data_IF_028926298771
#
_entry.id   IF_028926298771
#
_cell.length_a   1.000
_cell.length_b   1.000
_cell.length_c   1.000
_cell.angle_alpha   90.00
_cell.angle_beta   90.00
_cell.angle_gamma   90.00
#
_symmetry.space_group_name_H-M   'P 1'
#
loop_
_entity.id
_entity.type
_entity.pdbx_description
1 polymer ?
#
# COMPACT_ATOMS: atom_id res chain seq x y z
N UNK A 1 -6.82 42.22 25.05
CA UNK A 1 -7.29 41.42 23.75
C UNK A 1 -6.32 40.60 23.49
N UNK A 2 -6.91 39.37 24.40
CA UNK A 2 -5.93 37.60 23.52
C UNK A 2 -5.99 37.43 22.32
N UNK A 3 -4.99 37.53 21.59
CA UNK A 3 -4.96 36.43 20.05
C UNK A 3 -4.70 35.27 20.36
N UNK A 4 -6.22 34.52 20.45
CA UNK A 4 -6.01 33.12 20.56
C UNK A 4 -6.62 32.81 19.64
N UNK A 5 -5.50 32.57 18.27
CA UNK A 5 -5.53 32.09 16.92
C UNK A 5 -3.98 31.22 16.78
N UNK A 6 -3.89 29.86 16.94
CA UNK A 6 -3.78 28.68 16.76
C UNK A 6 -3.86 27.52 17.62
N UNK A 7 -4.97 26.48 17.46
CA UNK A 7 -5.48 25.23 17.40
C UNK A 7 -4.31 24.92 17.06
N UNK A 8 -3.05 24.58 18.08
CA UNK A 8 -2.47 23.36 17.76
C UNK A 8 -3.20 21.70 17.32
N UNK A 9 -2.91 21.69 15.91
CA UNK A 9 -3.68 20.04 15.71
C UNK A 9 -3.01 18.74 16.59
N UNK A 10 -4.13 17.74 17.34
CA UNK A 10 -3.48 16.99 18.10
C UNK A 10 -2.96 16.07 16.89
N UNK A 11 -1.89 15.35 17.49
CA UNK A 11 -1.58 13.99 17.02
C UNK A 11 -2.50 13.21 16.10
N UNK A 12 -3.44 12.73 16.80
CA UNK A 12 -4.37 12.51 15.98
C UNK A 12 -4.85 12.76 14.85
N UNK A 13 -4.91 14.40 14.67
CA UNK A 13 -5.36 15.03 13.88
C UNK A 13 -4.55 14.46 12.85
N UNK A 14 -3.27 14.92 12.74
CA UNK A 14 -1.76 15.18 12.01
C UNK A 14 -2.18 13.17 11.43
N UNK A 15 -2.17 12.10 12.55
CA UNK A 15 -2.35 10.65 11.95
C UNK A 15 -3.20 10.56 11.06
N UNK A 16 -4.53 11.18 11.37
CA UNK A 16 -5.50 10.96 10.42
C UNK A 16 -5.34 11.95 8.63
N UNK A 17 -4.49 12.95 8.92
CA UNK A 17 -4.89 13.64 7.64
C UNK A 17 -3.56 13.10 6.84
N UNK A 18 -2.73 12.09 7.23
CA UNK A 18 -1.28 11.59 6.85
C UNK A 18 -1.69 10.23 6.26
N UNK A 19 -2.90 9.44 7.08
CA UNK A 19 -3.20 8.37 6.49
C UNK A 19 -4.26 8.61 5.31
N UNK A 20 -4.86 9.64 5.01
CA UNK A 20 -5.90 9.81 4.30
C UNK A 20 -5.21 10.47 3.02
N UNK A 21 -3.99 10.84 3.02
CA UNK A 21 -3.05 11.69 2.22
C UNK A 21 -1.77 10.88 1.53
N UNK A 22 -1.25 10.05 2.36
CA UNK A 22 -0.05 9.45 2.04
C UNK A 22 0.10 7.95 1.17
N UNK A 23 -1.25 7.68 1.49
CA UNK A 23 -1.99 6.38 0.10
C UNK A 23 -1.73 6.75 -1.20
N UNK A 24 -2.21 7.58 -1.50
CA UNK A 24 -2.66 8.32 -2.93
C UNK A 24 -0.94 9.19 -3.19
N UNK A 25 -0.30 10.04 -2.44
CA UNK A 25 0.33 10.58 -2.53
C UNK A 25 1.95 9.00 -3.03
N UNK A 26 1.36 8.31 -2.56
CA UNK A 26 2.51 6.72 -2.98
C UNK A 26 2.27 6.18 -4.05
N UNK A 27 0.59 5.44 -4.01
CA UNK A 27 -0.22 4.88 -5.31
C UNK A 27 -0.22 6.19 -6.56
N UNK A 28 -0.10 6.89 -6.30
CA UNK A 28 -0.50 7.82 -7.88
C UNK A 28 0.62 8.91 -8.50
N UNK A 29 1.31 9.74 -7.54
CA UNK A 29 2.73 10.76 -7.70
C UNK A 29 3.74 9.85 -7.31
N UNK A 30 4.15 9.00 -6.94
CA UNK A 30 5.43 8.41 -6.41
C UNK A 30 5.48 7.66 -6.97
N UNK A 31 4.75 7.06 -8.04
CA UNK A 31 4.65 5.82 -9.46
C UNK A 31 4.77 6.19 -10.48
N UNK A 32 3.72 7.49 -10.14
CA UNK A 32 3.95 8.09 -11.60
C UNK A 32 2.41 7.65 -12.76
N UNK A 33 2.05 7.00 -12.32
CA UNK A 33 0.55 6.74 -12.03
C UNK A 33 -0.92 7.54 -13.08
N UNK A 34 -0.36 9.04 -12.03
CA UNK A 34 -1.48 10.02 -12.31
C UNK A 34 -0.35 11.52 -12.61
N UNK A 35 -0.09 11.66 -13.54
CA UNK A 35 0.69 13.48 -14.09
C UNK A 35 0.24 14.54 -12.49
N UNK A 36 1.34 15.50 -12.28
CA UNK A 36 1.20 16.13 -11.41
C UNK A 36 0.56 16.91 -11.31
N UNK A 37 -0.17 17.67 -12.77
CA UNK A 37 -1.21 18.74 -12.87
C UNK A 37 -2.53 18.04 -12.80
N UNK A 38 -2.88 16.80 -13.10
CA UNK A 38 -4.15 15.57 -12.70
C UNK A 38 -4.24 15.88 -11.25
N UNK A 39 -3.13 15.30 -10.39
CA UNK A 39 -3.35 15.06 -9.42
C UNK A 39 -3.84 15.96 -8.27
N UNK A 40 -3.72 17.02 -8.31
CA UNK A 40 -3.86 18.39 -7.81
C UNK A 40 -5.32 18.86 -8.37
N UNK A 41 -5.89 18.03 -9.01
CA UNK A 41 -7.38 18.93 -9.79
C UNK A 41 -7.96 18.36 -8.59
N UNK A 42 -9.10 19.93 -8.35
CA UNK A 42 -9.95 19.42 -7.25
C UNK A 42 -10.81 18.06 -6.88
N UNK A 43 -11.71 17.52 -8.08
CA UNK A 43 -12.25 16.55 -8.22
C UNK A 43 -10.94 15.57 -8.44
N UNK A 44 -10.57 14.98 -8.77
CA UNK A 44 -9.32 14.16 -9.11
C UNK A 44 -8.78 13.67 -7.46
N UNK A 45 -8.11 14.85 -7.01
CA UNK A 45 -7.27 14.90 -5.65
C UNK A 45 -8.44 14.61 -4.80
N UNK A 46 -9.67 14.79 -4.35
CA UNK A 46 -10.68 14.50 -3.37
C UNK A 46 -10.95 13.02 -4.07
N UNK A 47 -11.14 12.79 -4.94
CA UNK A 47 -11.51 10.70 -5.45
C UNK A 47 -10.15 9.66 -5.19
N UNK A 48 -9.16 10.46 -5.29
CA UNK A 48 -7.70 9.46 -5.17
C UNK A 48 -7.41 9.72 -3.25
N UNK A 49 -8.01 11.01 -2.40
CA UNK A 49 -7.92 10.78 -1.38
C UNK A 49 -9.38 9.54 -1.06
N UNK A 50 -10.45 10.20 -1.27
CA UNK A 50 -11.42 9.12 -1.08
C UNK A 50 -11.46 7.76 -0.71
N UNK A 51 -10.80 7.19 -2.34
CA UNK A 51 -9.95 5.88 -2.67
C UNK A 51 -9.13 5.40 -2.29
N UNK A 52 -8.00 5.83 -2.37
CA UNK A 52 -7.02 5.43 -1.64
C UNK A 52 -6.57 5.85 0.09
N UNK A 53 -7.40 7.03 0.46
CA UNK A 53 -6.73 7.68 1.81
C UNK A 53 -8.23 7.16 2.85
N UNK A 54 -9.03 6.55 2.34
CA UNK A 54 -10.34 5.99 2.65
C UNK A 54 -10.35 4.33 3.16
N UNK A 55 -9.76 4.21 2.03
CA UNK A 55 -9.72 2.66 1.86
C UNK A 55 -8.67 2.45 2.92
N UNK A 56 -7.25 2.84 2.58
CA UNK A 56 -6.18 3.05 3.59
C UNK A 56 -6.74 3.10 4.91
N UNK A 57 -7.10 3.97 5.45
CA UNK A 57 -7.97 4.23 7.11
C UNK A 57 -8.86 2.59 6.73
N UNK A 58 -10.08 3.02 6.61
CA UNK A 58 -10.69 1.36 6.75
C UNK A 58 -9.89 0.07 7.15
N UNK A 59 -9.17 -0.32 6.36
CA UNK A 59 -7.80 -1.16 6.47
C UNK A 59 -7.18 -1.45 7.96
N UNK A 60 -6.73 -0.15 7.92
CA UNK A 60 -6.14 0.40 9.63
C UNK A 60 -7.18 0.44 10.90
N UNK A 61 -8.20 0.72 10.74
CA UNK A 61 -9.33 1.28 11.88
C UNK A 61 -9.79 -0.81 11.90
N UNK A 62 -10.17 -1.54 10.71
CA UNK A 62 -10.45 -3.04 10.73
C UNK A 62 -9.41 -3.63 11.63
N UNK A 63 -7.80 -3.23 10.82
CA UNK A 63 -6.16 -3.49 11.86
C UNK A 63 -6.39 -3.97 13.41
N UNK A 64 -7.10 -2.46 13.95
CA UNK A 64 -6.81 -2.30 15.42
C UNK A 64 -8.23 -2.85 15.77
N UNK A 65 -9.07 -2.48 15.67
CA UNK A 65 -10.40 -2.75 15.74
C UNK A 65 -10.63 -4.51 16.01
N UNK A 66 -9.93 -5.40 14.94
CA UNK A 66 -9.77 -6.76 15.19
C UNK A 66 -9.39 -7.20 15.65
N UNK A 67 -8.02 -6.75 16.16
CA UNK A 67 -6.37 -6.96 16.44
C UNK A 67 -6.25 -7.68 15.53
N UNK A 68 -6.15 -7.11 13.87
CA UNK A 68 -5.58 -7.72 13.27
C UNK A 68 -3.67 -7.78 13.55
N UNK A 69 -3.14 -8.93 13.31
CA UNK A 69 -1.78 -8.57 13.27
C UNK A 69 -1.59 -8.70 12.43
N UNK A 70 -0.83 -10.19 11.56
CA UNK A 70 -0.43 -10.24 9.93
C UNK A 70 -1.35 -10.36 9.21
N UNK A 71 -2.67 -10.65 9.36
CA UNK A 71 -3.61 -11.00 8.65
C UNK A 71 -4.01 -9.95 8.06
N UNK A 72 -4.16 -8.49 8.22
CA UNK A 72 -3.95 -7.30 7.94
C UNK A 72 -4.41 -7.43 6.34
N UNK A 73 -2.82 -7.96 5.78
CA UNK A 73 -2.12 -7.90 4.15
C UNK A 73 -3.51 -8.70 3.83
N UNK A 74 -4.48 -9.40 4.05
CA UNK A 74 -5.42 -9.55 3.39
C UNK A 74 -6.50 -8.94 2.66
N UNK A 75 -6.68 -8.06 3.53
CA UNK A 75 -7.54 -6.54 3.55
C UNK A 75 -6.74 -5.52 2.56
N UNK A 76 -5.16 -5.65 2.85
CA UNK A 76 -4.69 -4.69 1.56
C UNK A 76 -4.35 -5.50 -0.02
N UNK A 77 -4.50 -6.67 0.15
CA UNK A 77 -4.78 -7.20 -0.73
C UNK A 77 -6.37 -7.02 -1.57
N UNK A 78 -7.66 -7.17 -0.63
CA UNK A 78 -8.42 -7.28 -0.87
C UNK A 78 -9.12 -5.34 -1.41
N UNK A 79 -8.48 -4.61 -0.89
CA UNK A 79 -8.41 -3.31 -1.26
C UNK A 79 -8.05 -3.22 -3.21
N UNK A 80 -6.76 -3.96 -3.19
CA UNK A 80 -6.26 -3.82 -4.35
C UNK A 80 -7.44 -4.77 -5.81
N UNK A 81 -7.77 -5.50 -5.19
CA UNK A 81 -8.93 -6.19 -5.76
C UNK A 81 -9.83 -5.19 -6.44
N UNK A 82 -10.49 -4.69 -5.00
CA UNK A 82 -11.76 -3.30 -5.16
C UNK A 82 -10.61 -2.37 -6.37
N UNK A 83 -10.13 -1.93 -5.84
CA UNK A 83 -9.23 -0.52 -7.05
C UNK A 83 -9.25 -0.99 -8.12
N UNK A 84 -8.66 -2.20 -8.54
CA UNK A 84 -8.36 -1.98 -10.06
C UNK A 84 -8.98 -3.32 -10.76
N UNK A 85 -9.89 -4.26 -10.09
CA UNK A 85 -11.23 -5.14 -10.25
C UNK A 85 -12.15 -4.77 -10.60
N UNK A 86 -12.67 -3.41 -9.75
CA UNK A 86 -13.70 -3.10 -9.79
C UNK A 86 -14.07 -1.61 -10.31
N UNK A 87 -13.28 -0.57 -9.47
CA UNK A 87 -13.25 0.80 -9.71
C UNK A 87 -12.47 0.98 -11.02
N UNK A 88 -11.38 0.70 -11.33
CA UNK A 88 -10.37 1.07 -12.71
C UNK A 88 -11.17 -0.16 -13.45
N UNK A 89 -11.31 -1.68 -13.35
CA UNK A 89 -11.87 -2.80 -14.43
C UNK A 89 -10.33 -3.25 -15.07
N UNK A 90 -9.70 -2.84 -14.75
CA UNK A 90 -7.90 -2.85 -15.18
C UNK A 90 -7.46 -4.25 -15.49
N UNK A 91 -8.01 -4.95 -14.78
CA UNK A 91 -7.67 -6.25 -14.88
C UNK A 91 -8.59 -7.45 -15.33
N UNK A 92 -9.42 -6.29 -16.68
CA UNK A 92 -10.06 -7.28 -17.15
C UNK A 92 -10.29 -6.28 -19.25
N UNK A 93 -10.14 -5.42 -18.92
CA UNK A 93 -10.10 -4.38 -19.84
C UNK A 93 -8.42 -4.40 -20.89
N UNK A 94 -8.67 -5.36 -21.90
CA UNK A 94 -7.29 -5.03 -22.36
C UNK A 94 -6.92 -3.99 -22.99
N UNK A 95 -7.23 -3.02 -22.90
CA UNK A 95 -7.16 -1.67 -23.34
C UNK A 95 -6.26 -0.31 -22.58
N UNK A 96 -6.58 -0.87 -21.46
CA UNK A 96 -6.15 -0.18 -20.05
C UNK A 96 -5.06 0.44 -20.39
N UNK A 97 -4.97 1.61 -20.53
CA UNK A 97 -4.02 2.63 -20.68
C UNK A 97 -2.41 2.41 -20.14
N UNK A 98 -2.49 1.76 -19.28
CA UNK A 98 -1.28 1.12 -18.31
C UNK A 98 -0.52 0.10 -18.65
N UNK A 99 -1.35 -1.22 -19.02
CA UNK A 99 -0.90 -2.36 -19.54
C UNK A 99 0.28 -2.03 -20.38
N UNK A 100 0.95 -1.42 -21.71
CA UNK A 100 1.65 -1.03 -21.97
C UNK A 100 2.24 -2.44 -22.98
N UNK A 101 3.04 -3.50 -22.86
CA UNK A 101 3.70 -4.56 -23.39
C UNK A 101 3.19 -5.99 -22.61
N UNK A 102 2.19 -5.61 -22.08
CA UNK A 102 1.19 -6.46 -21.39
C UNK A 102 0.10 -6.85 -21.99
N UNK A 103 -0.55 -5.93 -22.87
CA UNK A 103 -1.61 -6.19 -23.55
C UNK A 103 -2.32 -7.54 -23.78
N UNK A 104 -3.17 -8.14 -23.98
CA UNK A 104 -3.26 -9.94 -24.14
C UNK A 104 -1.84 -10.70 -23.92
N UNK A 105 -1.10 -10.36 -23.17
CA UNK A 105 -0.14 -11.16 -22.81
C UNK A 105 -0.30 -11.84 -21.08
N UNK A 106 -0.33 -12.75 -20.84
CA UNK A 106 -0.65 -13.88 -20.06
C UNK A 106 -2.11 -13.79 -19.53
N UNK A 107 -3.08 -13.29 -20.40
CA UNK A 107 -4.20 -13.13 -20.33
C UNK A 107 -5.03 -14.42 -20.20
N UNK A 108 -5.90 -14.94 -18.98
CA UNK A 108 -6.63 -16.30 -18.89
C UNK A 108 -7.86 -16.17 -18.37
N UNK A 109 -9.26 -16.47 -18.91
CA UNK A 109 -10.34 -16.40 -18.62
C UNK A 109 -11.02 -14.90 -18.79
N UNK A 110 -10.14 -14.30 -19.85
CA UNK A 110 -10.38 -12.76 -20.12
C UNK A 110 -9.92 -11.81 -18.45
N UNK A 111 -8.76 -12.38 -17.89
CA UNK A 111 -8.11 -12.11 -16.68
C UNK A 111 -6.91 -11.71 -17.25
N UNK A 112 -6.26 -10.46 -17.00
CA UNK A 112 -4.81 -9.75 -17.53
C UNK A 112 -4.06 -9.88 -16.22
N UNK A 113 -3.47 -11.40 -16.03
CA UNK A 113 -3.29 -11.94 -14.61
C UNK A 113 -1.26 -11.07 -14.43
N UNK A 114 -0.94 -11.14 -15.52
CA UNK A 114 0.45 -10.58 -15.38
C UNK A 114 0.52 -9.12 -14.61
N UNK A 115 -0.50 -8.23 -15.29
CA UNK A 115 -1.03 -7.21 -14.59
C UNK A 115 -1.84 -7.20 -13.22
N UNK A 116 -2.13 -8.08 -13.24
CA UNK A 116 -2.92 -8.05 -11.69
C UNK A 116 -2.52 -9.06 -10.73
N UNK A 117 -1.61 -9.37 -10.82
CA UNK A 117 -0.60 -9.94 -10.14
C UNK A 117 0.64 -8.71 -9.47
N UNK A 118 1.26 -8.20 -10.58
CA UNK A 118 2.06 -6.66 -9.99
C UNK A 118 1.03 -5.40 -9.45
N UNK A 119 0.07 -5.40 -9.65
CA UNK A 119 -1.28 -4.52 -8.82
C UNK A 119 -1.00 -5.03 -7.75
N UNK A 120 -1.77 -6.06 -7.84
CA UNK A 120 -1.75 -6.55 -6.22
C UNK A 120 -0.84 -6.55 -5.30
N UNK A 121 0.09 -6.49 -5.60
CA UNK A 121 1.68 -6.63 -5.27
C UNK A 121 1.86 -4.82 -5.03
N UNK A 122 1.78 -4.26 -5.81
CA UNK A 122 1.98 -2.82 -5.75
C UNK A 122 1.01 -2.08 -4.66
N UNK A 123 -0.27 -2.31 -4.67
CA UNK A 123 -1.64 -2.11 -3.91
C UNK A 123 -1.31 -2.49 -2.61
N UNK A 124 -1.11 -3.08 -2.33
CA UNK A 124 -0.78 -4.23 -0.96
C UNK A 124 0.61 -3.67 -0.59
N UNK A 125 1.44 -3.19 -0.75
CA UNK A 125 2.27 -2.63 -0.42
C UNK A 125 2.82 -0.93 -0.41
N UNK A 126 3.14 -0.49 -1.24
CA UNK A 126 3.25 0.93 -1.57
C UNK A 126 1.86 2.10 -1.37
N UNK A 127 0.78 1.39 -1.65
CA UNK A 127 -0.06 2.02 -1.48
C UNK A 127 -1.11 1.96 -0.16
N UNK A 128 -0.67 0.99 0.68
CA UNK A 128 -1.46 0.83 1.58
C UNK A 128 -0.73 0.36 2.94
N UNK A 129 -0.12 -0.71 3.03
CA UNK A 129 0.54 -1.04 4.71
C UNK A 129 2.10 0.03 4.55
N UNK A 130 2.60 -0.19 3.55
CA UNK A 130 3.71 1.05 3.85
C UNK A 130 3.34 2.32 4.76
N UNK A 131 2.14 2.79 3.92
CA UNK A 131 1.96 4.56 4.17
C UNK A 131 1.51 4.17 6.07
N UNK A 132 0.58 3.19 6.08
CA UNK A 132 -0.05 2.61 7.85
C UNK A 132 0.95 2.19 8.45
N UNK A 133 2.04 1.49 8.07
CA UNK A 133 3.39 1.71 8.73
C UNK A 133 4.53 2.85 9.17
N UNK A 134 4.50 3.62 8.35
CA UNK A 134 4.73 5.19 8.55
C UNK A 134 3.66 5.85 9.38
N UNK A 135 2.59 5.99 9.39
CA UNK A 135 2.20 6.73 10.21
C UNK A 135 1.64 6.28 11.62
N UNK A 136 2.19 4.96 12.18
CA UNK A 136 1.89 4.09 13.06
C UNK A 136 3.69 4.20 13.68
N UNK A 137 4.75 4.09 12.88
CA UNK A 137 6.12 4.75 13.41
C UNK A 137 6.08 6.02 13.91
N UNK A 138 5.35 7.04 13.05
CA UNK A 138 5.50 8.70 13.29
C UNK A 138 4.49 8.83 14.60
N UNK A 139 3.39 7.87 15.08
CA UNK A 139 2.74 8.23 16.43
C UNK A 139 2.27 6.41 16.77
N UNK A 140 3.59 6.16 17.71
CA UNK A 140 3.29 5.04 18.26
C UNK A 140 2.54 4.66 19.50
N UNK A 141 2.04 5.70 20.27
CA UNK A 141 1.26 5.85 20.42
C UNK A 141 -0.43 5.52 19.93
N UNK A 142 -0.61 5.93 19.00
CA UNK A 142 -1.48 5.40 18.23
C UNK A 142 -1.69 4.50 17.42
N UNK A 143 -0.28 3.73 17.17
CA UNK A 143 -0.49 2.46 16.24
C UNK A 143 -1.79 1.40 16.82
N UNK A 144 -1.86 1.06 18.69
CA UNK A 144 -2.86 0.12 18.46
C UNK A 144 -3.58 0.70 18.73
N UNK A 145 -4.63 2.42 18.55
CA UNK A 145 -5.75 2.54 19.01
C UNK A 145 -6.38 3.11 17.92
N UNK A 146 -8.06 3.08 17.43
CA UNK A 146 -8.68 3.39 17.00
C UNK A 146 -8.31 5.30 16.16
N UNK A 147 -8.03 5.83 15.67
CA UNK A 147 -7.63 7.17 15.03
C UNK A 147 -9.37 8.08 14.67
N UNK A 148 -10.19 6.99 14.51
CA UNK A 148 -11.77 7.40 14.21
C UNK A 148 -12.43 6.59 14.90
N UNK A 149 -13.66 7.63 15.45
CA UNK A 149 -15.13 6.59 15.50
C UNK A 149 -15.93 5.55 14.86
N UNK A 150 -16.71 5.43 15.18
CA UNK A 150 -18.24 4.96 14.23
C UNK A 150 -18.39 5.99 13.33
N UNK A 151 -18.85 7.10 13.58
CA UNK A 151 -19.29 7.85 12.44
C UNK A 151 -18.08 8.28 11.61
N UNK A 152 -16.74 8.28 11.72
CA UNK A 152 -15.71 8.29 11.18
C UNK A 152 -15.41 6.76 9.82
N UNK A 153 -16.06 5.77 10.90
CA UNK A 153 -15.84 4.67 9.72
C UNK A 153 -16.74 4.73 9.06
N UNK A 154 -18.11 4.84 8.94
CA UNK A 154 -19.51 5.20 8.28
C UNK A 154 -18.90 6.22 7.48
N UNK A 155 -18.35 7.33 7.62
CA UNK A 155 -18.05 8.22 6.39
C UNK A 155 -16.82 7.94 5.27
N UNK A 156 -15.94 6.86 5.95
CA UNK A 156 -15.00 7.05 5.42
C UNK A 156 -15.58 5.37 4.21
N UNK A 157 -16.03 4.53 4.90
CA UNK A 157 -17.08 3.68 3.89
C UNK A 157 -17.69 4.42 2.79
N UNK A 158 -18.84 4.90 3.30
CA UNK A 158 -19.27 5.73 2.33
C UNK A 158 -18.18 6.61 1.13
N UNK A 159 -17.33 7.38 1.35
CA UNK A 159 -16.64 7.94 0.47
C UNK A 159 -15.74 6.64 -0.20
N UNK A 160 -15.27 6.09 0.56
CA UNK A 160 -14.75 5.16 0.00
C UNK A 160 -15.92 4.36 -1.62
N UNK A 161 -16.82 3.85 -0.60
CA UNK A 161 -17.54 3.21 -2.00
C UNK A 161 -18.42 3.92 -2.73
N UNK A 162 -18.47 5.31 -2.41
CA UNK A 162 -18.98 6.31 -3.41
C UNK A 162 -17.77 6.63 -4.97
N UNK A 163 -17.28 6.27 -4.14
CA UNK A 163 -15.85 6.72 -5.58
C UNK A 163 -15.80 5.08 -6.62
N UNK A 164 -16.05 4.10 -5.74
CA UNK A 164 -15.61 3.00 -5.97
C UNK A 164 -17.25 3.10 -7.31
N UNK A 165 -17.69 3.20 -6.92
CA UNK A 165 -19.43 3.18 -7.86
C UNK A 165 -19.30 4.07 -9.08
N UNK A 166 -18.78 5.27 -8.63
CA UNK A 166 -18.14 6.34 -9.91
C UNK A 166 -17.21 5.94 -10.58
N UNK A 167 -16.49 4.96 -10.23
CA UNK A 167 -15.06 4.55 -11.47
C UNK A 167 -15.91 3.64 -12.16
N UNK A 168 -16.73 2.36 -11.45
CA UNK A 168 -17.45 1.10 -11.71
C UNK A 168 -18.26 1.82 -13.30
N UNK A 169 -18.74 2.75 -13.02
CA UNK A 169 -19.54 3.42 -13.95
C UNK A 169 -19.48 4.40 -15.02
N UNK A 170 -18.34 4.94 -14.55
CA UNK A 170 -17.33 6.32 -15.50
C UNK A 170 -16.62 5.41 -16.60
N UNK A 171 -15.70 4.25 -16.05
CA UNK A 171 -14.55 3.80 -16.78
C UNK A 171 -15.13 2.82 -17.85
N UNK A 172 -15.21 3.39 -19.30
CA UNK A 172 -16.00 2.54 -20.75
C UNK A 172 -16.12 1.15 -20.31
N UNK A 173 -14.87 0.46 -19.98
CA UNK A 173 -15.09 -0.78 -19.72
C UNK A 173 -16.16 -1.55 -19.33
N UNK A 174 -17.27 -2.59 -19.81
CA UNK A 174 -17.96 -3.56 -19.23
C UNK A 174 -17.88 -4.71 -18.48
N UNK A 175 -18.17 -4.27 -16.94
CA UNK A 175 -17.26 -6.35 -16.66
C UNK A 175 -18.52 -6.68 -16.45
N UNK A 176 -18.69 -8.09 -16.99
CA UNK A 176 -19.89 -8.60 -16.86
C UNK A 176 -20.09 -9.20 -15.20
N UNK A 177 -21.35 -9.42 -15.07
CA UNK A 177 -21.90 -9.64 -13.92
C UNK A 177 -20.85 -10.66 -13.28
N UNK A 178 -20.92 -11.73 -14.27
CA UNK A 178 -19.87 -12.85 -13.48
C UNK A 178 -18.91 -12.58 -12.43
N UNK A 179 -17.91 -11.80 -13.47
CA UNK A 179 -16.61 -10.96 -13.44
C UNK A 179 -17.01 -10.15 -12.07
N UNK A 180 -17.63 -9.70 -12.00
CA UNK A 180 -18.55 -8.46 -10.58
C UNK A 180 -18.52 -9.30 -9.53
N UNK A 181 -19.70 -10.39 -9.88
CA UNK A 181 -19.43 -11.29 -8.20
C UNK A 181 -18.28 -12.07 -7.94
N UNK A 182 -17.82 -12.31 -9.13
CA UNK A 182 -16.48 -13.09 -8.77
C UNK A 182 -15.24 -12.43 -8.00
N UNK A 183 -15.29 -11.01 -8.36
CA UNK A 183 -14.25 -10.03 -7.57
C UNK A 183 -14.82 -9.26 -6.06
N UNK A 184 -16.24 -9.61 -6.13
CA UNK A 184 -16.97 -9.09 -4.68
C UNK A 184 -16.82 -10.38 -3.69
N UNK A 185 -16.74 -11.89 -4.52
CA UNK A 185 -16.98 -12.62 -3.62
C UNK A 185 -15.13 -13.46 -2.94
N UNK A 186 -14.35 -12.58 -3.98
CA UNK A 186 -12.79 -12.58 -3.72
C UNK A 186 -12.51 -11.45 -2.38
N UNK A 187 -13.02 -10.68 -2.54
CA UNK A 187 -13.27 -9.35 -1.69
C UNK A 187 -13.44 -10.17 -0.21
N UNK A 188 -14.60 -10.46 -0.74
CA UNK A 188 -15.70 -11.25 0.85
C UNK A 188 -14.78 -12.37 1.78
N UNK A 189 -13.84 -13.13 0.53
CA UNK A 189 -13.08 -14.27 1.27
C UNK A 189 -11.83 -13.82 2.32
N UNK A 190 -11.41 -12.61 1.31
CA UNK A 190 -9.67 -12.11 1.72
C UNK A 190 -10.32 -11.68 3.06
N UNK A 191 -11.35 -10.90 3.25
CA UNK A 191 -12.23 -10.17 4.41
C UNK A 191 -12.10 -11.46 5.40
N UNK A 192 -12.99 -12.16 5.50
CA UNK A 192 -13.35 -13.34 6.55
C UNK A 192 -11.67 -13.90 6.89
N UNK A 193 -11.21 -13.97 5.79
CA UNK A 193 -9.88 -14.84 6.36
C UNK A 193 -8.98 -13.64 7.17
N UNK A 194 -9.00 -12.35 6.72
CA UNK A 194 -8.25 -11.48 7.76
C UNK A 194 -8.79 -11.31 9.22
N UNK A 195 -10.30 -11.89 9.51
CA UNK A 195 -11.09 -12.15 10.30
C UNK A 195 -10.34 -13.35 11.18
N UNK A 196 -10.61 -14.11 10.61
CA UNK A 196 -10.42 -15.65 11.07
C UNK A 196 -8.93 -16.08 11.20
N UNK A 197 -8.33 -15.11 10.79
CA UNK A 197 -7.05 -15.27 11.17
C UNK A 197 -6.27 -14.36 12.16
N UNK A 198 -7.63 -13.49 12.68
CA UNK A 198 -7.41 -12.35 13.28
C UNK A 198 -6.16 -13.18 14.74
N UNK A 199 -6.49 -13.98 15.34
CA UNK A 199 -5.59 -14.89 16.36
C UNK A 199 -4.46 -15.39 16.45
N UNK A 200 -4.44 -15.68 15.66
CA UNK A 200 -3.32 -16.62 14.78
C UNK A 200 -1.72 -15.89 15.00
N UNK A 201 -1.01 -16.51 15.41
CA UNK A 201 0.38 -16.78 15.39
C UNK A 201 0.86 -16.23 13.92
N UNK A 202 2.03 -15.13 13.80
CA UNK A 202 2.61 -14.80 12.40
C UNK A 202 2.65 -16.23 12.03
N UNK A 203 2.71 -16.48 10.53
CA UNK A 203 3.19 -17.90 10.34
C UNK A 203 4.74 -17.33 10.07
N UNK A 204 5.13 -16.28 9.94
CA UNK A 204 7.11 -16.04 9.83
C UNK A 204 7.45 -15.48 10.73
N UNK A 205 6.83 -15.62 11.83
CA UNK A 205 7.38 -15.30 13.35
C UNK A 205 9.07 -16.08 13.71
N UNK A 206 9.34 -17.13 13.22
CA UNK A 206 10.49 -17.53 13.26
C UNK A 206 11.72 -16.55 12.38
N UNK A 207 11.39 -16.36 11.12
CA UNK A 207 12.58 -15.58 9.94
C UNK A 207 12.43 -14.16 10.87
N UNK A 208 11.43 -13.52 11.63
CA UNK A 208 12.08 -12.20 12.44
C UNK A 208 12.96 -12.95 13.33
N UNK A 209 12.99 -13.74 13.78
CA UNK A 209 14.51 -13.87 14.64
C UNK A 209 15.68 -14.51 14.33
N UNK A 210 15.33 -14.46 13.28
CA UNK A 210 16.99 -14.10 12.06
C UNK A 210 17.69 -13.64 12.47
N UNK A 211 19.06 -13.46 12.17
CA UNK A 211 19.88 -12.22 12.25
C UNK A 211 19.89 -11.10 10.87
N UNK A 212 19.55 -12.61 9.62
CA UNK A 212 19.61 -11.40 8.26
C UNK A 212 18.70 -10.40 8.75
N UNK A 213 17.41 -10.44 9.45
CA UNK A 213 16.61 -9.57 8.93
C UNK A 213 16.98 -8.31 9.89
N UNK A 214 18.20 -8.48 11.02
CA UNK A 214 18.54 -7.77 11.80
C UNK A 214 19.85 -7.09 11.34
N UNK A 215 19.95 -6.95 9.87
CA UNK A 215 21.38 -6.26 9.23
C UNK A 215 20.58 -5.40 8.58
N UNK A 216 21.04 -4.07 8.95
CA UNK A 216 20.39 -3.11 8.49
C UNK A 216 20.11 -2.54 6.58
N UNK A 217 21.65 -2.66 5.99
CA UNK A 217 21.63 -2.16 4.48
C UNK A 217 21.54 -3.61 3.77
N UNK A 218 21.69 -5.06 4.42
CA UNK A 218 21.00 -5.76 3.67
C UNK A 218 19.12 -5.89 3.65
N UNK A 219 18.62 -5.80 4.52
CA UNK A 219 16.87 -5.50 4.15
C UNK A 219 16.42 -4.42 3.55
N UNK A 220 17.19 -3.24 3.45
CA UNK A 220 16.83 -2.43 2.88
C UNK A 220 17.26 -2.35 1.43
N UNK A 221 18.38 -3.53 0.58
CA UNK A 221 18.83 -3.62 -0.31
C UNK A 221 18.04 -4.68 -1.05
N UNK A 222 17.63 -5.70 -0.06
CA UNK A 222 16.67 -6.94 -0.28
C UNK A 222 14.78 -6.20 -0.76
N UNK A 223 14.72 -5.52 -0.62
CA UNK A 223 13.27 -4.55 -0.37
C UNK A 223 13.64 -3.79 -1.74
N UNK A 224 14.67 -2.96 -1.89
CA UNK A 224 14.77 -2.26 -3.45
C UNK A 224 15.13 -3.42 -4.36
N UNK A 225 15.57 -4.38 -4.31
CA UNK A 225 15.86 -5.53 -5.35
C UNK A 225 14.21 -6.24 -5.35
N UNK A 226 14.10 -6.91 -4.49
CA UNK A 226 12.46 -7.83 -4.43
C UNK A 226 11.28 -6.34 -5.36
N UNK A 227 11.52 -5.35 -4.70
CA UNK A 227 10.13 -4.15 -5.93
C UNK A 227 10.89 -4.09 -7.17
N UNK A 228 11.96 -3.98 -7.10
CA UNK A 228 12.56 -4.12 -8.21
C UNK A 228 12.15 -4.90 -9.34
N UNK A 229 12.37 -6.91 -9.24
CA UNK A 229 11.83 -7.43 -9.48
C UNK A 229 10.81 -7.73 -9.52
N UNK A 230 9.74 -7.27 -8.53
CA UNK A 230 8.38 -7.41 -8.73
C UNK A 230 7.38 -6.33 -9.82
N UNK A 231 8.03 -5.13 -10.07
CA UNK A 231 7.60 -4.87 -11.43
C UNK A 231 8.08 -4.52 -12.78
N UNK A 232 9.80 -4.85 -12.49
CA UNK A 232 10.22 -5.29 -14.13
C UNK A 232 9.85 -6.32 -14.50
N UNK A 233 10.15 -7.54 -13.57
CA UNK A 233 9.71 -9.28 -14.06
C UNK A 233 8.60 -9.30 -15.33
N UNK A 234 7.53 -9.13 -15.35
CA UNK A 234 6.58 -9.11 -16.02
C UNK A 234 6.34 -8.60 -17.21
N UNK A 235 7.15 -6.83 -17.18
CA UNK A 235 7.61 -6.54 -18.90
C UNK A 235 8.81 -6.97 -19.15
N UNK A 236 9.66 -7.86 -18.39
CA UNK A 236 11.13 -7.62 -19.05
C UNK A 236 10.47 -9.59 -19.86
N UNK A 237 9.62 -10.18 -18.94
CA UNK A 237 9.74 -11.80 -19.66
C UNK A 237 8.40 -11.62 -20.51
N UNK A 238 7.81 -10.66 -20.86
CA UNK A 238 7.05 -10.19 -21.77
C UNK A 238 7.47 -9.73 -23.15
N UNK A 239 9.08 -9.29 -22.98
CA UNK A 239 9.61 -8.81 -24.68
C UNK A 239 10.04 -9.67 -24.90
N UNK A 240 10.21 -11.01 -24.34
CA UNK A 240 10.94 -12.49 -25.44
C UNK A 240 9.89 -13.42 -25.25
N UNK A 241 9.72 -13.00 -26.95
CA UNK A 241 8.65 -14.46 -27.61
C UNK A 241 8.48 -15.93 -27.49
N UNK A 242 9.83 -15.93 -26.62
CA UNK A 242 9.93 -17.52 -26.43
C UNK A 242 8.97 -17.88 -24.92
N UNK A 243 9.41 -16.69 -23.74
CA UNK A 243 8.79 -16.93 -22.57
C UNK A 243 7.23 -17.22 -22.69
N UNK A 244 6.64 -18.28 -22.49
CA UNK A 244 5.33 -19.01 -22.19
C UNK A 244 4.85 -17.97 -21.31
N UNK A 245 3.50 -17.47 -21.49
CA UNK A 245 2.43 -17.05 -20.11
C UNK A 245 2.86 -17.32 -18.76
N UNK A 246 2.21 -18.65 -18.90
CA UNK A 246 2.51 -19.13 -17.84
C UNK A 246 3.97 -19.35 -16.69
N UNK A 247 4.84 -19.61 -17.40
CA UNK A 247 6.24 -18.99 -17.00
C UNK A 247 5.85 -18.03 -16.07
N UNK A 248 5.92 -16.54 -16.90
CA UNK A 248 5.97 -15.48 -15.76
C UNK A 248 4.60 -15.46 -15.00
N UNK A 249 3.56 -15.77 -15.26
CA UNK A 249 2.42 -15.80 -13.96
C UNK A 249 2.94 -16.59 -12.78
N UNK A 250 3.66 -17.87 -13.05
CA UNK A 250 4.40 -18.65 -12.37
C UNK A 250 5.89 -17.51 -11.37
N UNK A 251 6.58 -17.11 -12.14
CA UNK A 251 7.71 -16.16 -11.60
C UNK A 251 6.98 -15.14 -10.29
N UNK A 252 5.92 -14.22 -11.26
CA UNK A 252 5.06 -13.63 -10.45
C UNK A 252 4.42 -14.08 -8.78
N UNK A 253 3.73 -14.89 -9.28
CA UNK A 253 3.47 -15.42 -7.70
C UNK A 253 5.03 -16.09 -6.91
N UNK A 254 5.96 -16.18 -7.14
CA UNK A 254 6.64 -16.37 -6.16
C UNK A 254 7.43 -15.45 -6.16
N UNK A 255 7.23 -14.49 -6.47
CA UNK A 255 7.91 -13.00 -6.24
C UNK A 255 6.80 -12.23 -5.38
N UNK A 256 5.70 -12.54 -5.74
CA UNK A 256 4.41 -11.70 -4.76
C UNK A 256 4.45 -12.76 -3.29
N UNK A 257 4.71 -13.85 -3.34
CA UNK A 257 4.88 -14.91 -2.18
C UNK A 257 5.90 -14.01 -1.16
N UNK A 258 7.02 -14.03 -1.98
CA UNK A 258 8.24 -13.32 -0.95
C UNK A 258 7.90 -11.78 -0.24
N UNK A 259 6.85 -11.20 -1.59
CA UNK A 259 6.98 -9.94 -0.69
C UNK A 259 6.14 -9.92 0.57
N UNK A 260 4.98 -10.78 0.09
CA UNK A 260 4.11 -10.65 1.42
C UNK A 260 5.18 -12.02 2.30
N UNK A 261 5.86 -12.79 2.23
CA UNK A 261 6.96 -13.33 3.39
C UNK A 261 7.33 -12.20 3.90
N UNK A 262 8.33 -11.10 3.20
CA UNK A 262 9.29 -9.94 3.68
C UNK A 262 8.01 -8.66 4.22
N UNK A 263 7.13 -8.79 3.66
CA UNK A 263 5.64 -7.97 4.47
C UNK A 263 5.52 -8.41 6.23
N UNK A 264 5.22 -9.27 5.74
CA UNK A 264 4.96 -10.60 6.89
C UNK A 264 5.94 -10.22 8.50
N UNK A 265 7.66 -10.61 7.84
CA UNK A 265 8.23 -10.73 8.71
C UNK A 265 8.75 -9.28 9.21
N UNK A 266 8.53 -8.28 8.59
CA UNK A 266 8.79 -6.60 8.66
C UNK A 266 7.39 -5.93 9.45
N UNK A 267 6.71 -5.10 8.47
CA UNK A 267 6.17 -4.61 8.37
C UNK A 267 4.48 -5.22 9.53
N UNK A 268 3.87 -6.19 8.95
CA UNK A 268 2.97 -6.66 9.33
C UNK A 268 3.10 -7.09 10.88
N UNK A 269 4.57 -6.76 11.43
CA UNK A 269 4.56 -7.39 13.09
C UNK A 269 3.56 -6.56 14.04
N UNK A 270 3.20 -6.99 15.22
CA UNK A 270 2.65 -6.51 16.11
C UNK A 270 3.48 -4.73 16.79
N UNK A 271 4.97 -5.85 17.00
CA UNK A 271 5.75 -4.77 17.70
C UNK A 271 6.53 -3.85 16.41
N UNK A 272 6.70 -2.51 16.73
CA UNK A 272 7.44 -1.73 15.89
C UNK A 272 8.46 -2.05 16.37
N UNK A 273 9.84 -2.86 15.62
CA UNK A 273 10.63 -2.08 15.07
C UNK A 273 11.61 -1.34 14.75
N UNK A 274 11.99 0.24 14.79
CA UNK A 274 12.33 0.87 14.38
C UNK A 274 13.03 0.92 13.46
N UNK A 275 14.26 0.25 13.36
CA UNK A 275 15.37 -0.27 12.69
C UNK A 275 14.76 -1.14 11.80
N UNK A 276 14.08 -1.90 11.83
CA UNK A 276 13.78 -3.24 10.77
C UNK A 276 12.62 -2.83 9.56
N UNK A 277 11.72 -2.13 10.29
CA UNK A 277 10.85 -1.51 9.84
C UNK A 277 10.55 0.00 8.77
N UNK A 278 12.15 0.90 9.51
CA UNK A 278 12.28 1.77 8.36
C UNK A 278 13.31 1.33 7.32
N UNK A 279 14.14 0.41 7.32
CA UNK A 279 14.92 -0.31 6.38
C UNK A 279 13.94 -0.74 5.19
N UNK A 280 13.02 -1.66 5.46
CA UNK A 280 12.47 -2.67 4.67
C UNK A 280 11.52 -0.81 3.73
N UNK A 281 10.84 0.15 4.51
CA UNK A 281 10.18 0.95 3.86
C UNK A 281 11.15 1.90 3.20
N UNK A 282 11.95 2.00 3.48
CA UNK A 282 13.34 2.70 2.75
C UNK A 282 13.35 2.19 1.49
N UNK A 283 13.57 0.44 1.49
CA UNK A 283 14.14 0.12 0.47
C UNK A 283 12.80 -0.19 -0.34
N UNK A 284 11.65 -0.18 0.02
CA UNK A 284 10.95 -0.57 -0.83
C UNK A 284 10.95 0.90 -1.53
N UNK A 285 10.81 2.48 -0.82
CA UNK A 285 10.91 3.39 -1.91
C UNK A 285 11.83 3.85 -2.42
N UNK A 286 12.85 3.49 -2.05
CA UNK A 286 14.00 3.76 -3.30
C UNK A 286 13.85 3.28 -4.67
N UNK A 287 13.47 1.86 -5.16
CA UNK A 287 12.68 1.85 -6.66
C UNK A 287 12.25 3.30 -6.83
N UNK A 288 10.98 3.32 -5.93
CA UNK A 288 10.21 4.52 -6.95
C UNK A 288 10.84 5.47 -7.00
N UNK A 289 11.92 6.19 -5.89
CA UNK A 289 12.46 7.40 -5.85
C UNK A 289 13.27 7.13 -7.21
N UNK A 290 14.41 6.24 -7.54
CA UNK A 290 15.00 5.83 -8.04
C UNK A 290 14.72 6.16 -10.19
N UNK A 291 12.79 5.50 -9.88
CA UNK A 291 12.72 5.48 -10.83
C UNK A 291 11.99 6.87 -11.47
N UNK A 292 11.63 7.60 -10.39
CA UNK A 292 11.34 8.95 -10.57
C UNK A 292 12.38 10.00 -11.33
N UNK A 293 13.84 9.61 -11.06
CA UNK A 293 14.83 10.24 -12.23
C UNK A 293 14.78 10.23 -13.15
N UNK A 294 14.62 8.62 -13.12
CA UNK A 294 15.04 7.74 -14.46
C UNK A 294 13.93 8.46 -15.44
N UNK A 295 12.89 8.20 -15.01
CA UNK A 295 11.16 9.07 -15.83
C UNK A 295 11.62 10.43 -16.32
N UNK A 296 12.53 11.54 -15.34
CA UNK A 296 12.51 12.92 -16.00
C UNK A 296 11.29 13.46 -15.65
N UNK A 297 11.61 15.11 -16.15
CA UNK A 297 10.45 15.51 -15.85
C UNK A 297 10.17 16.13 -14.55
N UNK A 298 8.71 16.30 -14.69
CA UNK A 298 8.15 16.67 -13.03
C UNK A 298 8.28 15.83 -12.17
N UNK A 299 8.87 14.24 -12.81
CA UNK A 299 9.13 13.34 -11.66
C UNK A 299 9.90 13.43 -10.48
N UNK A 300 11.25 14.12 -11.50
CA UNK A 300 12.09 14.44 -10.81
C UNK A 300 12.08 15.39 -9.64
N UNK A 301 10.81 16.34 -9.59
CA UNK A 301 10.49 17.04 -8.47
C UNK A 301 9.48 16.16 -7.21
N UNK A 302 9.24 15.43 -7.91
CA UNK A 302 8.28 14.21 -6.82
C UNK A 302 9.48 13.33 -6.13
N UNK A 303 10.48 12.97 -6.94
CA UNK A 303 11.45 11.68 -6.36
C UNK A 303 12.49 12.76 -5.20
N UNK A 304 12.98 14.26 -5.37
CA UNK A 304 13.19 14.80 -4.40
C UNK A 304 12.34 15.31 -3.50
N UNK A 305 11.48 15.61 -3.26
CA UNK A 305 10.34 15.68 -2.36
C UNK A 305 10.01 14.40 -1.80
N UNK A 306 10.34 13.65 -2.53
CA UNK A 306 10.06 12.11 -1.53
C UNK A 306 11.12 11.76 -0.65
N UNK A 307 12.16 12.45 -1.20
CA UNK A 307 13.50 12.39 -0.44
C UNK A 307 13.34 12.60 0.68
N UNK A 308 13.07 14.13 0.51
CA UNK A 308 12.91 15.19 1.89
C UNK A 308 11.95 14.81 2.67
N UNK A 309 11.13 14.41 2.08
CA UNK A 309 9.94 13.53 3.33
C UNK A 309 10.15 12.33 4.05
N UNK A 310 10.93 11.08 3.04
CA UNK A 310 11.54 9.92 3.88
C UNK A 310 12.77 10.74 5.12
N UNK A 311 13.89 11.28 4.94
CA UNK A 311 14.55 12.16 5.95
C UNK A 311 13.83 12.90 6.71
N UNK A 312 12.98 13.58 6.20
CA UNK A 312 12.30 13.93 8.00
C UNK A 312 11.31 13.09 8.13
N UNK A 313 10.77 11.87 7.76
CA UNK A 313 9.92 10.92 8.26
C UNK A 313 10.84 10.03 9.18
N UNK A 314 11.87 10.10 8.70
CA UNK A 314 13.02 9.14 9.81
C UNK A 314 13.32 9.67 11.01
N UNK A 315 13.78 11.08 10.76
CA UNK A 315 14.23 11.67 12.12
C UNK A 315 13.20 11.77 13.12
N UNK A 316 11.98 12.35 12.33
CA UNK A 316 10.65 12.43 13.85
C UNK A 316 10.22 10.97 14.33
N UNK A 317 10.14 9.89 12.94
CA UNK A 317 9.86 8.46 13.54
C UNK A 317 10.64 7.59 14.70
N UNK A 318 12.32 8.36 14.82
CA UNK A 318 13.52 8.00 15.64
C UNK A 318 13.08 8.24 16.92
N UNK A 319 12.41 9.93 17.03
CA UNK A 319 12.71 10.54 17.87
C UNK A 319 11.40 10.06 18.76
N UNK A 320 10.37 9.71 18.03
CA UNK A 320 9.06 8.84 18.54
C UNK A 320 9.46 7.95 19.41
N UNK A 321 10.49 6.78 18.65
CA UNK A 321 10.89 5.71 18.63
C UNK A 321 11.72 5.80 20.73
N UNK A 322 12.69 6.96 20.74
CA UNK A 322 13.68 6.84 21.57
C UNK A 322 12.50 7.51 22.94
N UNK A 323 11.85 7.92 22.70
CA UNK A 323 10.68 9.08 23.38
C UNK A 323 9.66 7.06 24.33
N UNK A 324 9.11 6.44 23.12
CA UNK A 324 8.39 5.30 23.82
C UNK A 324 9.49 4.59 24.76
N UNK A 325 10.52 4.53 24.15
CA UNK A 325 11.67 3.78 24.79
C UNK A 325 11.78 4.21 26.45
N UNK A 326 12.29 5.56 26.31
CA UNK A 326 12.19 6.03 27.76
C UNK A 326 11.26 6.15 28.58
N UNK A 327 10.15 6.28 28.13
CA UNK A 327 8.68 6.08 28.95
C UNK A 327 8.31 4.57 29.61
N UNK A 328 8.90 3.43 28.42
CA UNK A 328 8.92 2.04 29.24
C UNK A 328 9.95 1.79 30.26
N UNK A 329 10.68 2.60 30.10
CA UNK A 329 11.89 2.33 31.51
C UNK A 329 11.71 2.87 32.45
N UNK A 330 10.49 3.83 32.70
CA UNK A 330 10.48 4.80 33.35
C UNK A 330 9.19 3.95 34.71
N UNK A 331 8.27 2.87 34.10
CA UNK A 331 7.49 2.50 34.19
C UNK A 331 7.80 0.94 34.86
N UNK A 332 8.96 0.45 34.30
CA UNK A 332 9.79 -0.87 35.24
C UNK A 332 11.04 -0.54 36.15
#
# INVERSE_FOLDING_TARGET
MKLSICRRFSSQSVALILVLLLPAYCGELLSGSTPLKAYFLPVAFLCHTALYGCGTLLIRELSVRWGLRWSQIFLAIAYGVVEEGLCCKSFFDPNWKDLRGLNNYASLFGVQWAWTLLLITVHMTLSTLIPIRIVDMLFPSLADRPLVGRRGMILAGLAFSAVVICGFIGFPFRLSLAKTVASLAVVAALAWLAYTFRKSENPVASLNKSKILKIPPILAVSALVLTTVTTFTPYLLSSFRFVPPAATVTAQVLILLMVAIFSLATICQNQIDFKRDSQFILGCLSYWIITSFLQGNWMCIVGAVTIVLCVLWFIFSMRANKAKELANSLVT
#
